data_IF_613238841116
#
_entry.id   IF_613238841116
#
_cell.length_a   1.000
_cell.length_b   1.000
_cell.length_c   1.000
_cell.angle_alpha   90.00
_cell.angle_beta   90.00
_cell.angle_gamma   90.00
#
_symmetry.space_group_name_H-M   'P 1'
#
loop_
_entity.id
_entity.type
_entity.pdbx_description
1 polymer ?
#
# COMPACT_ATOMS: atom_id res chain seq x y z
N UNK A 1 31.44 -12.82 -10.70
CA UNK A 1 29.87 -12.96 -11.88
C UNK A 1 29.01 -11.41 -11.19
N UNK A 2 28.71 -10.96 -11.53
CA UNK A 2 27.99 -10.05 -11.12
C UNK A 2 26.67 -10.09 -11.80
N UNK A 3 25.69 -9.67 -10.58
CA UNK A 3 24.45 -9.50 -10.55
C UNK A 3 23.08 -8.87 -11.26
N UNK A 4 22.56 -8.78 -11.83
CA UNK A 4 21.99 -7.96 -12.89
C UNK A 4 20.62 -7.02 -11.66
N UNK A 5 21.43 -6.42 -11.15
CA UNK A 5 19.78 -5.95 -10.16
C UNK A 5 18.95 -4.89 -10.69
N UNK A 6 19.13 -4.60 -11.89
CA UNK A 6 18.15 -4.12 -12.29
C UNK A 6 17.08 -5.33 -12.87
N UNK A 7 17.34 -6.46 -13.01
CA UNK A 7 16.41 -7.21 -13.48
C UNK A 7 15.70 -7.44 -12.20
N UNK A 8 16.84 -7.57 -11.12
CA UNK A 8 16.16 -8.26 -9.57
C UNK A 8 14.86 -7.49 -9.21
N UNK A 9 15.16 -6.16 -9.29
CA UNK A 9 14.50 -5.04 -8.78
C UNK A 9 13.10 -5.42 -9.69
N UNK A 10 12.88 -5.52 -10.97
CA UNK A 10 11.85 -6.14 -12.20
C UNK A 10 11.09 -6.98 -11.53
N UNK A 11 11.86 -7.81 -11.53
CA UNK A 11 11.02 -9.32 -10.42
C UNK A 11 10.60 -9.13 -9.54
N UNK A 12 11.22 -8.34 -7.86
CA UNK A 12 10.53 -7.91 -6.60
C UNK A 12 9.24 -6.78 -7.28
N UNK A 13 9.22 -6.15 -8.15
CA UNK A 13 8.23 -5.57 -8.89
C UNK A 13 7.26 -6.10 -8.95
N UNK A 14 7.22 -6.73 -9.90
CA UNK A 14 6.27 -7.89 -10.17
C UNK A 14 5.71 -8.84 -9.29
N UNK A 15 6.73 -9.28 -8.25
CA UNK A 15 6.02 -9.90 -7.13
C UNK A 15 5.21 -8.78 -6.20
N UNK A 16 5.98 -8.07 -6.36
CA UNK A 16 4.96 -6.90 -5.43
C UNK A 16 3.85 -6.56 -5.90
N UNK A 17 3.64 -6.15 -7.21
CA UNK A 17 2.39 -6.40 -8.07
C UNK A 17 1.33 -7.22 -7.55
N UNK A 18 2.02 -8.27 -7.76
CA UNK A 18 0.78 -10.14 -7.55
C UNK A 18 0.13 -9.56 -5.95
N UNK A 19 1.32 -9.68 -5.09
CA UNK A 19 0.57 -9.39 -3.67
C UNK A 19 -0.18 -8.11 -3.40
N UNK A 20 0.02 -7.17 -4.38
CA UNK A 20 -0.75 -6.03 -4.19
C UNK A 20 -2.45 -6.38 -4.19
N UNK A 21 -2.43 -7.33 -6.12
CA UNK A 21 -3.41 -7.48 -6.18
C UNK A 21 -4.45 -8.76 -5.41
N UNK A 22 -3.63 -9.56 -4.35
CA UNK A 22 -4.37 -10.22 -3.45
C UNK A 22 -5.04 -9.70 -2.52
N UNK A 23 -3.67 -8.38 -1.79
CA UNK A 23 -4.84 -7.84 -0.98
C UNK A 23 -6.03 -6.55 -1.28
N UNK A 24 -6.09 -6.39 -2.40
CA UNK A 24 -7.16 -5.55 -2.70
C UNK A 24 -8.05 -6.75 -2.97
N UNK A 25 -8.01 -8.03 -3.43
CA UNK A 25 -9.60 -8.64 -3.49
C UNK A 25 -9.39 -8.85 -2.26
N UNK A 26 -8.77 -8.86 -1.67
CA UNK A 26 -8.95 -8.72 0.05
C UNK A 26 -10.16 -8.25 0.89
N UNK A 27 -9.38 -6.67 0.30
CA UNK A 27 -10.04 -5.81 0.66
C UNK A 27 -11.67 -5.41 0.31
N UNK A 28 -11.50 -5.82 -1.29
CA UNK A 28 -13.04 -6.06 -1.56
C UNK A 28 -13.96 -6.93 -1.16
N UNK A 29 -13.66 -8.12 -0.73
CA UNK A 29 -14.39 -9.50 -0.33
C UNK A 29 -15.46 -8.53 0.49
N UNK A 30 -16.53 -9.45 0.33
CA UNK A 30 -17.99 -8.43 1.18
C UNK A 30 -17.88 -9.26 2.18
N UNK A 31 -18.15 -9.13 3.32
CA UNK A 31 -18.07 -9.37 4.68
C UNK A 31 -19.52 -10.10 5.02
N UNK A 32 -19.36 -11.36 5.98
CA UNK A 32 -21.18 -12.19 5.75
C UNK A 32 -21.45 -11.31 6.48
N UNK A 33 -23.28 -11.13 6.25
CA UNK A 33 -24.20 -10.37 7.07
C UNK A 33 -24.03 -11.12 8.35
N UNK A 34 -24.06 -12.32 8.76
CA UNK A 34 -24.41 -12.78 9.42
C UNK A 34 -23.10 -12.90 10.81
N UNK A 35 -22.00 -12.30 10.53
CA UNK A 35 -21.10 -12.53 11.39
C UNK A 35 -21.28 -11.65 12.71
N UNK A 36 -20.93 -12.11 13.48
CA UNK A 36 -21.06 -11.74 15.24
C UNK A 36 -20.26 -10.50 15.23
N UNK A 37 -20.75 -9.39 16.14
CA UNK A 37 -20.27 -8.26 16.18
C UNK A 37 -18.67 -8.19 16.40
N UNK A 38 -18.18 -8.86 17.35
CA UNK A 38 -16.90 -9.14 17.42
C UNK A 38 -15.66 -9.84 16.08
N UNK A 39 -16.32 -10.49 15.68
CA UNK A 39 -15.81 -11.14 14.03
C UNK A 39 -16.30 -9.93 13.09
N UNK A 40 -17.11 -9.37 13.14
CA UNK A 40 -16.95 -8.87 12.40
C UNK A 40 -15.72 -7.34 11.97
N UNK A 41 -15.68 -6.94 13.46
CA UNK A 41 -14.64 -6.00 14.11
C UNK A 41 -13.40 -6.28 13.52
N UNK A 42 -13.20 -7.84 13.75
CA UNK A 42 -12.05 -8.31 13.51
C UNK A 42 -11.66 -8.62 11.85
N UNK A 43 -13.01 -8.62 11.19
CA UNK A 43 -13.04 -8.64 9.72
C UNK A 43 -12.33 -7.55 9.14
N UNK A 44 -13.11 -6.24 9.86
CA UNK A 44 -12.96 -4.86 9.45
C UNK A 44 -11.35 -4.22 9.67
N UNK A 45 -11.19 -5.03 10.84
CA UNK A 45 -9.75 -4.88 10.80
C UNK A 45 -8.63 -5.54 10.36
N UNK A 46 -8.57 -6.62 10.01
CA UNK A 46 -8.16 -7.33 9.11
C UNK A 46 -8.26 -6.54 7.51
N UNK A 47 -8.82 -6.12 7.34
CA UNK A 47 -9.07 -5.43 5.43
C UNK A 47 -8.60 -4.26 5.84
N UNK A 48 -8.17 -3.24 7.08
CA UNK A 48 -7.77 -1.82 6.81
C UNK A 48 -6.22 -2.21 6.74
N UNK A 49 -5.50 -3.09 7.64
CA UNK A 49 -4.30 -4.11 7.45
C UNK A 49 -3.92 -4.20 6.43
N UNK A 50 -4.87 -4.64 5.66
CA UNK A 50 -4.46 -5.23 3.83
C UNK A 50 -4.56 -4.09 2.95
N UNK A 51 -5.34 -3.22 3.38
CA UNK A 51 -5.29 -1.54 3.02
C UNK A 51 -3.63 -0.58 2.94
N UNK A 52 -3.67 -0.73 4.46
CA UNK A 52 -2.33 -0.06 4.80
C UNK A 52 -1.03 -0.90 4.24
N UNK A 53 -1.03 -2.57 4.18
CA UNK A 53 -0.14 -3.48 3.21
C UNK A 53 0.19 -2.46 2.09
N UNK A 54 -0.98 -2.84 1.38
CA UNK A 54 -1.61 -2.54 -0.44
C UNK A 54 -0.67 -0.80 -0.22
N UNK A 55 -1.29 -0.35 0.38
CA UNK A 55 -0.27 0.66 0.07
C UNK A 55 1.35 1.23 0.33
N UNK A 56 1.59 0.68 1.33
CA UNK A 56 2.92 0.20 1.44
C UNK A 56 3.36 -0.53 0.24
N UNK A 57 3.33 -1.84 -0.21
CA UNK A 57 3.93 -2.11 -1.69
C UNK A 57 3.79 -1.06 -2.21
N UNK A 58 2.69 -0.49 -2.89
CA UNK A 58 2.52 0.36 -4.04
C UNK A 58 3.77 1.80 -3.50
N UNK A 59 4.02 1.88 -2.32
CA UNK A 59 5.27 3.14 -2.56
C UNK A 59 6.20 2.41 -2.18
N UNK A 60 6.77 1.47 -1.92
CA UNK A 60 7.77 0.31 -2.41
C UNK A 60 8.26 0.26 -4.09
N UNK A 61 6.88 0.08 -4.85
CA UNK A 61 6.72 -0.41 -6.09
C UNK A 61 7.59 0.92 -6.31
N UNK A 62 7.10 2.27 -6.59
CA UNK A 62 7.15 3.55 -6.95
C UNK A 62 8.30 3.91 -6.78
N UNK A 63 9.24 3.40 -5.52
CA UNK A 63 10.36 3.67 -5.38
C UNK A 63 11.37 2.46 -6.44
N UNK A 64 11.22 1.42 -6.46
CA UNK A 64 11.59 0.22 -6.80
C UNK A 64 11.66 0.96 -8.85
N UNK A 65 10.79 1.50 -8.83
CA UNK A 65 10.47 2.00 -10.21
C UNK A 65 11.61 3.59 -10.66
N UNK A 66 11.73 4.19 -9.29
CA UNK A 66 12.58 5.43 -9.79
C UNK A 66 13.94 4.58 -9.59
N UNK A 67 14.78 3.82 -8.93
CA UNK A 67 15.42 3.27 -9.14
C UNK A 67 15.92 2.30 -10.44
N UNK A 68 15.37 1.73 -10.93
CA UNK A 68 15.37 1.58 -12.55
C UNK A 68 15.77 1.95 -13.23
N UNK A 69 14.70 3.45 -13.25
CA UNK A 69 14.75 4.71 -14.35
C UNK A 69 15.76 5.94 -13.53
N UNK A 70 17.01 5.19 -12.49
CA UNK A 70 17.71 6.25 -12.07
C UNK A 70 17.31 7.96 -11.36
N UNK A 71 15.80 7.71 -11.16
CA UNK A 71 15.55 8.63 -10.49
C UNK A 71 15.68 9.07 -8.91
N UNK A 72 15.85 9.93 -8.35
CA UNK A 72 15.97 10.14 -6.80
C UNK A 72 14.82 10.27 -6.02
N UNK A 73 15.06 9.67 -4.84
CA UNK A 73 13.88 8.98 -3.70
C UNK A 73 13.56 9.82 -3.19
N UNK A 74 14.26 11.46 -2.94
CA UNK A 74 14.51 12.39 -1.62
C UNK A 74 12.79 13.31 -2.23
N UNK A 75 12.84 13.65 -3.51
CA UNK A 75 11.19 14.19 -3.93
C UNK A 75 10.16 13.21 -3.93
N UNK A 76 10.37 12.20 -3.55
CA UNK A 76 9.23 11.37 -3.13
C UNK A 76 9.06 11.28 -2.06
N UNK A 77 9.95 10.94 -0.81
CA UNK A 77 9.95 11.35 0.28
C UNK A 77 9.26 12.43 0.75
N UNK A 78 9.50 13.93 0.24
CA UNK A 78 8.76 14.58 0.57
C UNK A 78 7.41 15.08 -0.13
N UNK A 79 7.00 14.41 -0.85
CA UNK A 79 5.61 14.16 -1.35
C UNK A 79 4.81 13.09 -0.29
N UNK A 80 5.58 12.05 0.28
CA UNK A 80 5.14 11.38 1.43
C UNK A 80 5.05 12.22 2.83
N UNK A 81 5.70 13.09 3.13
CA UNK A 81 5.30 14.15 4.09
C UNK A 81 4.36 15.02 4.06
N UNK A 82 4.24 15.50 2.70
CA UNK A 82 3.20 16.54 2.40
C UNK A 82 2.02 15.49 2.74
N UNK A 83 1.93 14.41 1.90
CA UNK A 83 0.48 13.61 2.42
C UNK A 83 0.29 13.21 3.42
N UNK A 84 1.03 12.64 4.22
CA UNK A 84 0.93 12.29 5.49
C UNK A 84 0.53 13.32 6.80
N UNK A 85 0.94 14.66 5.87
CA UNK A 85 0.79 15.49 7.25
C UNK A 85 -0.45 16.34 6.80
N UNK A 86 -1.38 16.48 5.49
CA UNK A 86 -2.49 16.22 5.45
C UNK A 86 -3.73 15.69 5.81
N UNK A 87 -3.12 13.92 6.04
CA UNK A 87 -3.85 13.49 6.75
C UNK A 87 -4.00 13.61 8.33
N UNK A 88 -2.60 13.79 8.62
CA UNK A 88 -2.71 14.00 10.36
C UNK A 88 -3.50 14.99 10.25
N UNK A 89 -3.48 16.15 9.73
CA UNK A 89 -4.44 17.07 9.98
C UNK A 89 -5.93 17.38 10.03
N UNK A 90 -6.39 15.56 9.58
CA UNK A 90 -7.90 15.95 9.38
C UNK A 90 -8.74 16.29 8.30
N UNK A 91 -7.58 17.57 7.55
CA UNK A 91 -8.36 18.38 6.44
C UNK A 91 -9.15 17.25 5.32
N UNK A 92 -8.44 15.90 5.13
CA UNK A 92 -8.88 15.45 4.01
C UNK A 92 -10.01 14.95 4.57
N UNK A 93 -10.97 14.70 3.94
CA UNK A 93 -12.12 14.28 4.09
C UNK A 93 -11.79 12.65 4.27
N UNK A 94 -10.85 12.38 3.03
CA UNK A 94 -10.96 11.12 2.40
C UNK A 94 -10.21 10.17 3.99
N UNK A 95 -9.43 10.72 4.37
CA UNK A 95 -8.58 9.80 5.73
C UNK A 95 -9.90 9.88 6.96
N UNK A 96 -10.60 11.27 7.21
CA UNK A 96 -11.77 11.40 7.97
C UNK A 96 -12.69 10.23 7.81
N UNK A 97 -13.04 9.97 6.54
CA UNK A 97 -13.90 9.27 5.93
C UNK A 97 -13.69 8.10 6.39
N UNK A 98 -12.54 7.40 6.04
CA UNK A 98 -12.06 6.32 6.34
C UNK A 98 -12.31 5.80 7.68
N UNK A 99 -11.68 6.87 8.62
CA UNK A 99 -11.62 6.53 9.83
C UNK A 99 -12.70 6.40 10.51
#
# INVERSE_FOLDING_TARGET
MSIDVNKKLEELMQAGLEAYEILVEEIKRPLDEELQDDKRRNAMKAKKECFLDAKDILSSIKKIENQINGEEDSEELEEEKAFTAEIVTGKHSFFAFIA
#
